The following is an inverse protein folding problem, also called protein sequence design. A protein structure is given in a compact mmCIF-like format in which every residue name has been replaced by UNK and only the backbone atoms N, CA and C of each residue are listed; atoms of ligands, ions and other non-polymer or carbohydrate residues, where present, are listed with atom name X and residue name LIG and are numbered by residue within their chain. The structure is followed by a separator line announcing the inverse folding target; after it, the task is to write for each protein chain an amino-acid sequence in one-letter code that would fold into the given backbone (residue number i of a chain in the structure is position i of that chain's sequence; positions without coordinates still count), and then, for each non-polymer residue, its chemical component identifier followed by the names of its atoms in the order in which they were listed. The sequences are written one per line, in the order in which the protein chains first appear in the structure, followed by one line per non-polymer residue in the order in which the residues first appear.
data_IF_526474595751
#
_entry.id   IF_526474595751
#
_cell.length_a   1.000
_cell.length_b   1.000
_cell.length_c   1.000
_cell.angle_alpha   90.00
_cell.angle_beta   90.00
_cell.angle_gamma   90.00
#
_symmetry.space_group_name_H-M   'P 1'
#
loop_
_entity.id
_entity.type
_entity.pdbx_description
1 polymer ?
#
# COMPACT_ATOMS: atom_id res chain seq x y z
N UNK A 1 -8.71 4.55 58.81
CA UNK A 1 -7.52 3.67 59.62
C UNK A 1 -7.81 2.04 58.75
N UNK A 2 -7.44 1.43 57.95
CA UNK A 2 -7.32 0.07 57.27
C UNK A 2 -8.00 0.30 56.36
N UNK A 3 -7.55 0.42 55.01
CA UNK A 3 -6.68 -0.52 54.42
C UNK A 3 -7.06 -2.08 54.09
N UNK A 4 -6.86 -2.45 52.50
CA UNK A 4 -6.93 -3.85 51.88
C UNK A 4 -8.30 -3.47 50.83
N UNK A 5 -7.91 -3.65 49.52
CA UNK A 5 -7.24 -4.87 48.97
C UNK A 5 -7.54 -5.18 47.47
N UNK A 6 -6.98 -4.55 46.44
CA UNK A 6 -6.61 -5.60 44.97
C UNK A 6 -7.24 -5.75 43.66
N UNK A 7 -7.17 -5.23 42.88
CA UNK A 7 -6.59 -6.20 41.45
C UNK A 7 -7.98 -6.24 41.11
N UNK A 8 -8.46 -5.91 39.55
CA UNK A 8 -8.67 -6.53 38.57
C UNK A 8 -9.17 -5.67 37.56
N UNK A 9 -7.89 -6.04 36.64
CA UNK A 9 -7.63 -6.64 35.25
C UNK A 9 -7.66 -6.07 34.10
N UNK A 10 -6.78 -5.97 33.68
CA UNK A 10 -6.75 -5.38 31.97
C UNK A 10 -7.44 -6.76 31.12
N UNK A 11 -7.78 -6.91 30.15
CA UNK A 11 -8.41 -7.44 29.01
C UNK A 11 -10.04 -7.97 29.20
N UNK A 12 -10.63 -6.98 28.14
CA UNK A 12 -10.73 -7.47 26.84
C UNK A 12 -11.73 -6.68 26.24
N UNK A 13 -10.87 -6.32 24.95
CA UNK A 13 -10.93 -5.09 23.56
C UNK A 13 -10.69 -6.62 22.42
N UNK A 14 -11.48 -7.11 22.44
CA UNK A 14 -11.78 -8.26 21.07
C UNK A 14 -13.32 -8.63 20.88
N UNK A 15 -14.49 -8.24 20.27
CA UNK A 15 -15.11 -9.15 20.01
C UNK A 15 -15.76 -7.89 18.55
N UNK A 16 -15.55 -8.57 17.73
CA UNK A 16 -16.04 -8.14 15.91
C UNK A 16 -17.03 -8.08 15.92
N UNK A 17 -18.01 -7.09 15.02
CA UNK A 17 -19.03 -6.52 14.65
C UNK A 17 -19.02 -7.06 12.98
N UNK A 18 -18.02 -8.39 12.26
CA UNK A 18 -18.69 -8.32 11.03
C UNK A 18 -20.35 -8.02 10.94
N UNK A 19 -20.69 -6.32 10.77
CA UNK A 19 -21.76 -6.57 9.95
C UNK A 19 -22.15 -6.63 8.46
N UNK A 20 -22.15 -7.98 7.81
CA UNK A 20 -22.47 -7.55 6.18
C UNK A 20 -23.98 -6.63 6.23
N UNK A 21 -23.28 -5.51 5.42
CA UNK A 21 -24.51 -4.97 5.14
C UNK A 21 -24.56 -5.21 3.33
N UNK A 22 -25.42 -6.40 2.91
CA UNK A 22 -26.05 -5.82 1.63
C UNK A 22 -26.75 -4.51 1.97
N UNK A 23 -26.63 -4.02 1.01
CA UNK A 23 -27.24 -2.80 0.53
C UNK A 23 -26.60 -1.32 -0.28
N UNK A 24 -26.85 -1.98 -1.69
CA UNK A 24 -26.33 -0.90 -2.43
C UNK A 24 -26.35 0.43 -2.30
N UNK A 25 -25.70 1.18 -1.04
CA UNK A 25 -25.38 2.66 -1.45
C UNK A 25 -24.38 2.60 -2.18
N UNK A 26 -24.68 3.70 -3.24
CA UNK A 26 -23.37 4.07 -4.03
C UNK A 26 -22.42 5.11 -3.07
N UNK A 27 -21.55 4.31 -1.69
CA UNK A 27 -20.81 4.97 -0.95
C UNK A 27 -19.17 4.07 -0.90
N UNK A 28 -18.28 4.68 -1.11
CA UNK A 28 -16.87 4.30 -1.13
C UNK A 28 -16.75 2.91 0.04
N UNK A 29 -15.89 1.97 0.17
CA UNK A 29 -16.20 1.13 0.98
C UNK A 29 -15.06 1.60 2.33
N UNK A 30 -15.39 1.64 3.03
CA UNK A 30 -14.96 1.93 4.42
C UNK A 30 -13.77 1.42 5.07
N UNK A 31 -12.10 1.55 5.04
CA UNK A 31 -11.19 0.93 5.24
C UNK A 31 -10.87 0.72 6.52
N UNK A 32 -10.93 -0.38 7.00
CA UNK A 32 -10.09 -0.71 8.07
C UNK A 32 -9.28 0.01 9.16
N UNK A 33 -9.55 0.22 10.18
CA UNK A 33 -8.76 0.86 10.97
C UNK A 33 -7.42 0.33 11.51
N UNK A 34 -6.34 0.07 10.68
CA UNK A 34 -5.28 -0.15 10.42
C UNK A 34 -4.40 0.69 10.00
N UNK A 35 -3.46 0.70 10.93
CA UNK A 35 -2.34 1.89 10.45
C UNK A 35 -1.20 1.26 9.56
N UNK A 36 -0.45 0.42 10.21
CA UNK A 36 0.57 -0.17 10.28
C UNK A 36 0.46 -1.99 9.74
N UNK A 37 0.64 -2.25 8.48
CA UNK A 37 0.54 -3.59 7.88
C UNK A 37 1.84 -4.63 8.77
N UNK A 38 1.21 -5.60 9.45
CA UNK A 38 2.33 -5.85 10.14
C UNK A 38 1.91 -7.21 9.88
N UNK A 39 0.84 -7.58 9.82
CA UNK A 39 0.40 -9.62 9.29
C UNK A 39 -0.15 -9.90 8.07
N UNK A 40 -0.24 -11.27 8.09
CA UNK A 40 -1.17 -11.86 6.55
C UNK A 40 -2.68 -11.32 7.23
N UNK A 41 -3.22 -11.61 8.11
CA UNK A 41 -4.89 -11.36 8.40
C UNK A 41 -4.75 -9.71 7.89
N UNK A 42 -4.37 -8.39 8.05
CA UNK A 42 -3.97 -7.32 7.75
C UNK A 42 -3.75 -6.67 6.08
N UNK A 43 -2.47 -7.52 5.67
CA UNK A 43 -2.75 -7.49 4.31
C UNK A 43 -4.10 -8.43 3.83
N UNK A 44 -4.61 -9.24 3.86
CA UNK A 44 -6.24 -9.73 3.67
C UNK A 44 -7.12 -9.08 3.96
N UNK A 45 -7.56 -8.36 4.78
CA UNK A 45 -8.14 -6.80 4.61
C UNK A 45 -8.12 -6.02 3.70
N UNK A 46 -6.89 -5.33 3.91
CA UNK A 46 -6.14 -4.45 3.01
C UNK A 46 -6.30 -4.49 1.28
N UNK A 47 -6.06 -6.00 1.28
CA UNK A 47 -6.36 -6.98 0.01
C UNK A 47 -8.07 -6.64 -0.43
N UNK A 48 -8.89 -6.88 -0.01
CA UNK A 48 -10.20 -6.92 0.34
C UNK A 48 -10.96 -5.56 -0.09
N UNK A 49 -10.34 -4.67 0.74
CA UNK A 49 -10.45 -3.07 0.69
C UNK A 49 -10.33 -2.85 -0.79
N UNK A 50 -9.10 -2.62 -1.28
CA UNK A 50 -8.54 -2.71 -2.34
C UNK A 50 -9.51 -2.67 -3.75
N UNK A 51 -9.42 -4.37 -3.47
CA UNK A 51 -10.59 -5.35 -4.32
C UNK A 51 -11.64 -4.25 -4.70
N UNK A 52 -12.44 -3.72 -3.71
CA UNK A 52 -13.55 -3.32 -3.55
C UNK A 52 -13.59 -1.75 -4.07
N UNK A 53 -12.47 -1.24 -3.49
CA UNK A 53 -12.23 0.05 -3.71
C UNK A 53 -12.14 0.57 -5.46
N UNK A 54 -11.52 -0.55 -6.43
CA UNK A 54 -10.62 -0.49 -7.83
C UNK A 54 -12.05 -0.95 -8.69
N UNK A 55 -12.92 -1.00 -8.12
CA UNK A 55 -14.10 -1.32 -9.00
C UNK A 55 -15.40 0.19 -8.67
N UNK A 56 -15.48 0.65 -7.39
CA UNK A 56 -16.06 1.81 -7.51
C UNK A 56 -15.66 3.35 -7.69
N UNK A 57 -16.20 3.99 -7.91
CA UNK A 57 -15.84 5.91 -8.22
C UNK A 57 -16.03 6.33 -7.26
N UNK A 58 -15.20 7.25 -7.28
CA UNK A 58 -15.22 8.57 -6.36
C UNK A 58 -15.99 9.71 -6.36
N UNK A 59 -17.79 9.93 -5.77
CA UNK A 59 -18.53 10.63 -5.98
C UNK A 59 -17.85 12.27 -6.07
N UNK A 60 -18.45 13.12 -6.50
CA UNK A 60 -17.92 14.23 -6.35
C UNK A 60 -18.02 15.10 -5.16
N UNK A 61 -19.48 14.59 -4.29
CA UNK A 61 -20.02 14.94 -3.12
C UNK A 61 -18.61 15.03 -2.06
N UNK A 62 -17.30 14.03 -1.99
CA UNK A 62 -16.67 13.44 -1.03
C UNK A 62 -15.07 14.52 -1.37
N UNK A 63 -15.01 15.30 -2.47
CA UNK A 63 -13.91 16.18 -2.97
C UNK A 63 -14.71 17.65 -3.25
N UNK A 64 -13.35 18.41 -3.10
CA UNK A 64 -13.58 19.94 -3.23
C UNK A 64 -13.37 20.33 -4.44
N UNK A 65 -14.31 21.21 -5.67
CA UNK A 65 -13.94 21.28 -6.72
C UNK A 65 -13.65 22.57 -7.02
N UNK A 66 -12.97 23.18 -7.73
CA UNK A 66 -12.51 24.35 -8.13
C UNK A 66 -12.30 24.56 -9.29
N UNK A 67 -12.84 25.78 -10.09
CA UNK A 67 -12.50 25.62 -11.39
C UNK A 67 -12.07 27.03 -11.60
N UNK A 68 -10.95 27.28 -12.34
CA UNK A 68 -10.05 27.96 -13.23
C UNK A 68 -9.91 28.43 -14.59
N UNK A 69 -9.45 28.85 -15.01
CA UNK A 69 -8.94 29.45 -16.92
C UNK A 69 -7.75 28.57 -16.88
N UNK A 70 -8.00 27.81 -17.61
CA UNK A 70 -6.94 26.63 -18.78
C UNK A 70 -6.28 27.85 -18.92
N UNK A 71 -4.57 27.24 -18.71
CA UNK A 71 -3.10 27.80 -18.79
C UNK A 71 -2.97 27.80 -20.56
N UNK A 72 -2.79 28.76 -21.40
CA UNK A 72 -2.61 28.21 -22.98
C UNK A 72 -2.67 29.17 -24.06
N UNK A 73 -2.08 29.70 -25.23
CA UNK A 73 -2.55 30.26 -25.74
C UNK A 73 -3.72 30.92 -25.71
N UNK A 74 -3.52 32.36 -25.99
CA UNK A 74 -4.83 32.93 -25.40
C UNK A 74 -5.80 33.08 -26.96
N UNK A 75 -6.90 32.42 -26.91
CA UNK A 75 -7.91 32.13 -28.16
C UNK A 75 -9.67 32.59 -27.18
N UNK A 76 -10.73 32.76 -27.71
CA UNK A 76 -11.84 33.35 -27.06
C UNK A 76 -12.46 32.74 -26.28
N UNK A 77 -12.16 30.88 -25.90
CA UNK A 77 -12.17 29.94 -25.40
C UNK A 77 -11.59 29.94 -23.62
N UNK A 78 -10.48 30.34 -24.44
CA UNK A 78 -9.18 30.25 -22.82
C UNK A 78 -9.14 31.48 -21.67
N UNK A 79 -9.59 32.18 -22.28
CA UNK A 79 -10.47 33.50 -22.02
C UNK A 79 -11.24 33.97 -21.43
N UNK A 80 -12.65 34.17 -21.30
CA UNK A 80 -14.01 33.72 -20.67
C UNK A 80 -13.99 32.35 -20.18
N UNK A 81 -13.62 31.28 -20.68
CA UNK A 81 -14.69 29.97 -20.09
C UNK A 81 -13.47 28.76 -18.92
N UNK A 82 -13.72 29.12 -17.44
CA UNK A 82 -13.09 27.98 -16.43
C UNK A 82 -13.45 26.88 -16.48
N UNK A 83 -12.74 26.31 -17.73
CA UNK A 83 -12.62 25.02 -18.45
C UNK A 83 -12.21 24.12 -17.07
N UNK A 84 -10.36 24.70 -16.86
CA UNK A 84 -9.43 23.94 -15.66
C UNK A 84 -10.37 23.71 -14.26
N UNK A 85 -10.45 21.98 -14.01
CA UNK A 85 -10.98 21.34 -13.04
C UNK A 85 -9.51 21.53 -11.81
N UNK A 86 -9.66 21.25 -10.78
CA UNK A 86 -9.00 21.30 -10.07
C UNK A 86 -9.50 20.64 -8.71
N UNK A 87 -9.12 19.37 -8.39
CA UNK A 87 -9.86 18.35 -7.21
C UNK A 87 -9.12 18.83 -6.12
N UNK A 88 -9.38 18.84 -4.71
CA UNK A 88 -8.74 18.51 -3.65
C UNK A 88 -9.44 18.07 -2.79
N UNK A 89 -8.61 16.85 -2.38
CA UNK A 89 -8.93 15.93 -1.25
C UNK A 89 -8.53 15.60 -0.31
N UNK A 90 -8.81 15.90 1.32
CA UNK A 90 -7.91 16.00 2.23
C UNK A 90 -7.73 14.27 2.76
N UNK A 91 -6.02 14.51 2.98
CA UNK A 91 -5.87 13.15 3.15
C UNK A 91 -6.15 12.57 4.25
N UNK A 92 -7.06 12.85 5.27
CA UNK A 92 -8.06 12.45 6.55
C UNK A 92 -9.06 12.10 5.98
N UNK A 93 -9.36 12.01 5.33
CA UNK A 93 -10.87 11.56 4.48
C UNK A 93 -10.78 9.92 4.92
N UNK A 94 -12.51 9.95 5.66
CA UNK A 94 -12.26 8.56 6.07
C UNK A 94 -12.63 7.04 5.64
N UNK A 95 -12.82 7.51 4.25
CA UNK A 95 -12.52 6.45 2.84
C UNK A 95 -11.24 6.36 2.79
N UNK A 96 -10.07 7.41 3.29
CA UNK A 96 -8.80 7.02 2.71
C UNK A 96 -8.15 5.51 3.81
N UNK A 97 -7.41 4.65 3.86
CA UNK A 97 -7.14 3.89 4.44
C UNK A 97 -6.09 4.39 5.35
N UNK A 98 -5.56 4.55 6.40
CA UNK A 98 -4.48 5.21 7.47
C UNK A 98 -3.06 4.52 6.92
N UNK A 99 -3.06 3.44 6.59
CA UNK A 99 -1.37 2.30 5.98
C UNK A 99 -1.69 3.55 4.51
N UNK A 100 -2.45 3.69 4.16
CA UNK A 100 -1.99 4.48 2.52
C UNK A 100 -1.43 6.07 2.75
N UNK A 101 -1.66 6.33 3.77
CA UNK A 101 -1.55 7.70 4.55
C UNK A 101 0.12 8.79 3.62
N UNK A 102 0.61 7.73 4.38
CA UNK A 102 2.37 7.57 4.05
C UNK A 102 2.80 7.40 3.07
N UNK A 103 2.48 6.67 1.44
CA UNK A 103 2.64 7.13 0.23
C UNK A 103 1.89 7.68 -0.28
N UNK A 104 0.73 8.37 0.03
CA UNK A 104 0.06 9.38 -0.31
C UNK A 104 0.67 10.82 -0.21
N UNK A 105 1.27 10.79 1.10
CA UNK A 105 2.24 12.11 1.51
C UNK A 105 3.17 12.56 1.12
N UNK A 106 4.20 11.59 0.29
CA UNK A 106 5.49 11.23 -0.92
C UNK A 106 4.86 11.72 -2.23
N UNK A 107 4.12 11.18 -2.22
CA UNK A 107 3.31 12.04 -3.59
C UNK A 107 3.49 13.31 -4.06
N UNK A 108 3.98 13.48 -5.56
CA UNK A 108 4.06 15.56 -5.82
C UNK A 108 2.72 15.85 -5.90
N UNK A 109 1.54 15.18 -5.75
CA UNK A 109 0.28 16.05 -5.42
C UNK A 109 0.02 16.34 -4.01
N UNK A 110 0.81 16.02 -3.13
CA UNK A 110 0.30 16.24 -1.91
C UNK A 110 0.81 17.86 -1.71
N UNK A 111 0.22 18.71 -0.63
CA UNK A 111 0.10 19.33 -0.23
C UNK A 111 0.16 19.98 1.23
N UNK A 112 1.29 19.66 1.76
CA UNK A 112 1.76 19.90 3.35
C UNK A 112 1.16 20.81 3.54
N UNK A 113 0.99 21.95 3.44
CA UNK A 113 0.28 23.08 4.03
C UNK A 113 -0.87 22.69 4.28
N UNK A 114 -1.75 22.03 3.64
CA UNK A 114 -3.42 21.69 3.80
C UNK A 114 -3.58 20.52 4.31
N UNK A 115 -2.65 19.59 3.97
CA UNK A 115 -3.06 17.89 4.38
C UNK A 115 -3.73 17.48 3.06
N UNK A 116 -3.99 17.35 2.31
CA UNK A 116 -4.43 17.64 1.44
C UNK A 116 -3.95 17.10 -0.21
N UNK A 117 -3.96 16.22 -1.02
CA UNK A 117 -3.96 16.22 -2.49
C UNK A 117 -4.76 17.28 -3.21
N UNK A 118 -3.96 18.09 -4.52
CA UNK A 118 -4.57 18.67 -5.19
C UNK A 118 -4.06 17.82 -6.85
N UNK A 119 -5.44 17.54 -7.37
CA UNK A 119 -5.06 17.32 -8.51
C UNK A 119 -6.06 18.39 -9.25
N UNK A 120 -5.21 18.41 -10.92
CA UNK A 120 -5.82 19.59 -11.54
C UNK A 120 -5.80 18.80 -13.23
N UNK A 121 -6.75 19.54 -14.16
CA UNK A 121 -6.67 18.47 -15.42
C UNK A 121 -7.13 20.05 -16.56
N UNK A 122 -6.93 20.26 -17.19
CA UNK A 122 -6.68 20.77 -18.14
C UNK A 122 -6.81 20.14 -19.97
N UNK A 123 -7.25 19.02 -19.84
CA UNK A 123 -7.06 18.14 -20.98
C UNK A 123 -8.40 18.50 -22.27
N UNK A 124 -9.61 18.60 -21.56
CA UNK A 124 -10.51 18.61 -22.30
C UNK A 124 -11.01 19.81 -22.43
N UNK A 125 -12.40 20.75 -23.40
CA UNK A 125 -12.85 21.68 -23.71
C UNK A 125 -14.03 22.10 -22.58
N UNK A 126 -14.31 20.82 -22.07
CA UNK A 126 -15.69 20.50 -20.87
C UNK A 126 -15.35 20.58 -19.60
N UNK A 127 -15.51 21.15 -18.77
CA UNK A 127 -15.37 21.35 -17.08
C UNK A 127 -15.89 20.09 -16.58
N UNK A 128 -16.52 19.69 -17.48
CA UNK A 128 -17.56 18.16 -17.01
C UNK A 128 -16.41 17.23 -16.71
N UNK A 129 -15.80 16.87 -17.72
CA UNK A 129 -14.63 15.80 -18.17
C UNK A 129 -13.62 16.23 -18.04
N UNK A 130 -13.14 17.54 -17.57
CA UNK A 130 -12.26 17.81 -16.40
C UNK A 130 -12.05 17.28 -15.27
N UNK A 131 -13.21 17.53 -14.45
CA UNK A 131 -13.87 17.11 -13.47
C UNK A 131 -13.83 15.17 -13.40
N UNK A 132 -13.98 14.97 -14.64
CA UNK A 132 -13.64 12.69 -14.21
C UNK A 132 -12.29 12.57 -14.83
N UNK A 133 -11.98 13.59 -15.20
CA UNK A 133 -10.34 12.71 -15.35
C UNK A 133 -9.50 13.27 -14.04
N UNK A 134 -9.73 14.30 -13.55
CA UNK A 134 -9.40 14.45 -12.03
C UNK A 134 -9.54 13.24 -11.01
N UNK A 135 -10.39 12.85 -11.47
CA UNK A 135 -11.35 11.80 -10.09
C UNK A 135 -10.90 10.78 -10.62
N UNK A 136 -10.80 10.19 -12.15
CA UNK A 136 -9.75 9.36 -12.50
C UNK A 136 -8.06 8.94 -12.07
N UNK A 137 -7.55 10.56 -12.22
CA UNK A 137 -6.68 9.98 -11.46
C UNK A 137 -6.39 10.70 -9.70
N UNK A 138 -6.93 10.31 -9.16
CA UNK A 138 -7.68 10.77 -7.70
C UNK A 138 -7.49 9.28 -7.65
N UNK A 139 -8.29 8.67 -7.66
CA UNK A 139 -8.56 6.96 -7.20
C UNK A 139 -7.29 6.32 -8.25
N UNK A 140 -6.32 6.45 -9.18
CA UNK A 140 -5.98 5.40 -9.44
C UNK A 140 -4.63 5.99 -8.36
N UNK A 141 -4.55 7.21 -7.95
CA UNK A 141 -3.46 7.33 -7.04
C UNK A 141 -3.50 7.25 -5.66
N UNK A 142 -5.16 7.27 -5.02
CA UNK A 142 -5.22 6.58 -3.42
C UNK A 142 -5.07 4.89 -4.09
N UNK A 143 -5.76 4.30 -5.52
CA UNK A 143 -5.57 2.52 -5.28
C UNK A 143 -3.75 2.34 -5.55
N UNK A 144 -2.84 3.35 -5.77
CA UNK A 144 -1.60 2.87 -5.82
C UNK A 144 -0.57 3.05 -4.84
N UNK A 145 -1.57 4.19 -3.83
CA UNK A 145 -0.46 4.42 -2.79
C UNK A 145 -1.22 3.28 -1.86
N UNK A 146 -2.45 3.04 -2.01
CA UNK A 146 -3.18 1.83 -1.13
C UNK A 146 -2.25 0.73 -1.69
N UNK A 147 -2.08 0.16 -2.83
CA UNK A 147 -1.46 -1.12 -3.07
C UNK A 147 0.10 -1.25 -2.94
N UNK A 148 1.02 -0.51 -2.47
CA UNK A 148 2.22 -0.16 -2.38
C UNK A 148 2.91 -0.74 -1.04
N UNK A 149 2.22 -0.59 0.51
CA UNK A 149 2.65 -1.11 1.51
C UNK A 149 1.78 -2.40 2.01
N UNK A 150 0.80 -3.40 0.87
CA UNK A 150 0.38 -4.81 0.18
C UNK A 150 1.46 -5.95 0.46
N UNK A 151 2.48 -6.37 1.23
CA UNK A 151 3.25 -7.39 0.58
C UNK A 151 2.16 -8.44 0.04
N UNK A 152 2.80 -8.31 -1.47
CA UNK A 152 2.18 -9.80 -2.05
C UNK A 152 2.99 -10.90 -1.68
N UNK A 153 1.46 -11.77 -1.71
CA UNK A 153 1.74 -13.23 -1.36
C UNK A 153 2.82 -13.58 -2.11
N UNK A 154 4.08 -14.13 -1.60
CA UNK A 154 5.35 -14.86 -3.03
C UNK A 154 4.01 -15.65 -3.63
N UNK A 155 4.42 -15.86 -4.65
CA UNK A 155 3.25 -17.18 -5.74
C UNK A 155 3.64 -18.26 -5.55
N UNK A 156 3.19 -19.14 -6.09
CA UNK A 156 3.94 -20.70 -5.13
C UNK A 156 5.21 -21.00 -6.43
N UNK A 157 4.93 -20.44 -7.34
CA UNK A 157 6.27 -20.13 -8.24
C UNK A 157 7.41 -19.84 -8.06
N UNK A 158 7.34 -18.67 -7.28
CA UNK A 158 8.17 -17.79 -6.42
C UNK A 158 8.81 -18.97 -5.06
N UNK A 159 7.52 -18.96 -4.52
CA UNK A 159 8.16 -19.89 -3.29
C UNK A 159 9.19 -21.09 -3.34
N UNK A 160 8.27 -21.98 -4.70
CA UNK A 160 9.22 -23.06 -5.59
C UNK A 160 10.50 -22.20 -5.69
N UNK A 161 10.57 -21.67 -6.26
CA UNK A 161 12.34 -21.17 -7.12
C UNK A 161 13.03 -21.03 -5.61
N UNK A 162 12.60 -19.83 -4.82
CA UNK A 162 13.45 -19.90 -3.35
C UNK A 162 13.60 -20.79 -2.71
N UNK A 163 12.70 -22.05 -2.39
CA UNK A 163 13.36 -23.59 -2.06
C UNK A 163 14.13 -23.71 -2.71
N UNK A 164 14.33 -23.93 -4.28
CA UNK A 164 15.12 -24.70 -5.28
C UNK A 164 16.81 -23.91 -4.93
N UNK A 165 16.28 -22.80 -4.68
CA UNK A 165 18.02 -22.03 -4.53
C UNK A 165 18.55 -22.25 -2.87
N UNK A 166 17.41 -22.63 -2.08
CA UNK A 166 18.21 -22.81 -0.94
C UNK A 166 18.30 -24.61 -0.60
N UNK A 167 17.64 -25.42 -1.62
CA UNK A 167 18.31 -26.81 -1.84
C UNK A 167 19.37 -26.90 -2.52
N UNK A 168 19.81 -26.44 -3.84
CA UNK A 168 21.25 -26.13 -4.42
C UNK A 168 22.17 -25.43 -3.68
N UNK A 169 21.84 -24.35 -2.47
CA UNK A 169 22.95 -23.62 -2.10
C UNK A 169 23.97 -24.78 -0.47
N UNK A 170 22.19 -25.39 -0.04
CA UNK A 170 22.95 -26.40 0.85
C UNK A 170 23.53 -27.67 0.26
N UNK A 171 23.05 -28.19 -0.98
CA UNK A 171 24.29 -29.23 -1.73
C UNK A 171 25.49 -29.12 -1.76
N UNK A 172 25.59 -27.76 -2.35
CA UNK A 172 27.04 -27.22 -2.61
C UNK A 172 27.71 -27.29 -1.36
N UNK A 173 27.14 -26.43 -0.57
CA UNK A 173 27.91 -26.38 0.74
C UNK A 173 28.15 -27.84 1.30
N UNK A 174 27.64 -28.53 1.35
CA UNK A 174 27.52 -30.11 1.46
C UNK A 174 28.83 -30.77 1.02
N UNK A 175 29.14 -30.26 -0.52
CA UNK A 175 30.16 -30.80 -1.59
C UNK A 175 31.81 -30.57 -1.39
N UNK A 176 31.28 -28.96 -0.94
CA UNK A 176 32.24 -28.20 -0.39
C UNK A 176 33.40 -28.51 0.65
N UNK A 177 32.25 -29.01 1.86
CA UNK A 177 32.86 -29.80 2.90
C UNK A 177 33.41 -30.79 3.19
N UNK A 178 32.72 -31.70 2.33
CA UNK A 178 33.61 -32.79 1.48
C UNK A 178 34.84 -32.82 1.08
N UNK A 179 34.86 -31.88 0.11
CA UNK A 179 36.29 -31.48 -0.60
C UNK A 179 37.19 -31.19 0.65
N UNK A 180 36.73 -30.71 1.30
CA UNK A 180 37.59 -29.56 2.18
C UNK A 180 38.13 -30.89 3.47
N UNK A 181 37.35 -31.81 3.41
CA UNK A 181 37.75 -32.36 4.52
C UNK A 181 38.81 -33.59 4.13
N UNK A 182 38.46 -33.92 2.59
CA UNK A 182 39.20 -35.23 1.83
C UNK A 182 40.69 -34.21 1.64
N UNK A 183 41.03 -32.89 1.16
CA UNK A 183 42.17 -32.53 1.20
C UNK A 183 42.68 -32.01 2.55
N UNK A 184 42.00 -32.26 3.34
CA UNK A 184 42.60 -31.87 5.11
C UNK A 184 43.25 -33.31 5.62
N UNK A 185 42.54 -34.26 5.15
CA UNK A 185 42.82 -36.04 5.59
C UNK A 185 44.11 -36.18 4.39
N UNK A 186 43.89 -35.91 3.23
CA UNK A 186 45.70 -35.94 2.22
C UNK A 186 46.78 -35.04 3.15
N UNK A 187 46.42 -34.32 3.12
CA UNK A 187 47.59 -33.65 3.76
C UNK A 187 48.06 -33.84 5.03
N UNK A 188 47.48 -34.26 5.93
CA UNK A 188 47.37 -34.56 7.48
C UNK A 188 48.57 -36.12 7.17
N UNK A 189 47.81 -36.94 6.04
CA UNK A 189 48.39 -38.44 5.86
C UNK A 189 49.46 -38.50 5.77
N UNK A 190 50.18 -37.76 4.54
CA UNK A 190 51.69 -37.33 4.00
C UNK A 190 52.43 -36.97 4.98
N UNK A 191 52.11 -36.48 6.02
CA UNK A 191 53.06 -35.91 7.34
C UNK A 191 53.42 -37.01 8.27
N UNK A 192 52.84 -38.82 8.25
CA UNK A 192 53.12 -39.91 8.96
C UNK A 192 54.21 -40.85 8.21
N UNK A 193 54.72 -40.15 7.18
CA UNK A 193 55.54 -41.10 6.71
C UNK A 193 57.04 -40.76 7.07
N UNK A 194 57.70 -41.14 7.56
CA UNK A 194 59.02 -40.94 7.41
C UNK A 194 60.26 -39.96 8.12
N UNK A 195 60.41 -39.74 9.43
CA UNK A 195 61.35 -39.70 10.05
C UNK A 195 62.11 -40.77 11.44
N UNK A 196 62.81 -41.69 11.07
CA UNK A 196 63.31 -42.23 11.90
C UNK A 196 64.35 -42.85 10.67
#
# INVERSE_FOLDING_TARGET
MFKFGTILNEHIIRQVGRRFSSGHSKSLPIPPSIDVLEGPEDWAEARRWVSQFKVESIPRTLVQLSFSRSSGPGGQNVNKVNTKATVRCSTDAYWIPLWARAALIKSPQYVSSTKSLLITSTVYRSQSQNVDDCLTKLHALVLSAASSPIKNETSEETKKRVEGHQKAQKERNRKDKVQRSAVKQYRSGKGKGGWD
#
